data_IF_101610444199
#
_entry.id   IF_101610444199
#
_cell.length_a   1.000
_cell.length_b   1.000
_cell.length_c   1.000
_cell.angle_alpha   90.00
_cell.angle_beta   90.00
_cell.angle_gamma   90.00
#
_symmetry.space_group_name_H-M   'P 1'
#
loop_
_entity.id
_entity.type
_entity.pdbx_description
1 polymer ?
#
# COMPACT_ATOMS: atom_id res chain seq x y z
N UNK A 1 66.44 -14.87 -39.01
CA UNK A 1 65.87 -13.90 -37.70
C UNK A 1 64.39 -13.26 -37.72
N UNK A 2 63.99 -14.37 -38.53
CA UNK A 2 62.53 -14.24 -39.05
C UNK A 2 61.37 -14.49 -38.40
N UNK A 3 61.78 -15.65 -37.86
CA UNK A 3 60.40 -16.76 -37.08
C UNK A 3 60.15 -16.78 -35.83
N UNK A 4 60.95 -15.96 -34.94
CA UNK A 4 59.99 -15.91 -34.00
C UNK A 4 59.26 -14.75 -33.78
N UNK A 5 59.52 -13.63 -34.09
CA UNK A 5 57.94 -12.30 -34.49
C UNK A 5 56.77 -12.75 -34.77
N UNK A 6 57.02 -13.36 -35.81
CA UNK A 6 55.95 -14.53 -35.98
C UNK A 6 55.42 -14.85 -34.88
N UNK A 7 55.40 -16.04 -34.24
CA UNK A 7 54.70 -16.90 -33.34
C UNK A 7 53.82 -15.29 -31.94
N UNK A 8 54.76 -14.73 -31.88
CA UNK A 8 54.16 -13.10 -30.64
C UNK A 8 53.40 -12.48 -31.16
N UNK A 9 53.23 -12.09 -32.68
CA UNK A 9 52.04 -11.69 -32.93
C UNK A 9 50.63 -12.83 -33.21
N UNK A 10 51.05 -14.05 -33.27
CA UNK A 10 50.16 -14.62 -32.95
C UNK A 10 49.14 -15.20 -31.89
N UNK A 11 50.27 -15.42 -31.17
CA UNK A 11 49.84 -15.30 -29.61
C UNK A 11 49.22 -14.03 -28.98
N UNK A 12 49.55 -13.24 -29.11
CA UNK A 12 48.64 -12.08 -29.00
C UNK A 12 47.60 -11.41 -29.49
N UNK A 13 47.59 -11.92 -30.70
CA UNK A 13 46.14 -11.88 -31.63
C UNK A 13 45.08 -13.21 -30.90
N UNK A 14 45.85 -13.96 -30.51
CA UNK A 14 44.64 -15.39 -29.83
C UNK A 14 44.15 -14.45 -28.28
N UNK A 15 45.29 -13.91 -27.25
CA UNK A 15 44.87 -13.31 -26.12
C UNK A 15 43.43 -12.10 -26.12
N UNK A 16 44.15 -11.25 -27.35
CA UNK A 16 43.09 -10.52 -27.54
C UNK A 16 41.76 -10.86 -27.91
N UNK A 17 41.36 -11.69 -28.74
CA UNK A 17 40.13 -12.57 -29.07
C UNK A 17 39.44 -13.25 -27.93
N UNK A 18 40.24 -13.72 -27.18
CA UNK A 18 39.57 -14.25 -25.59
C UNK A 18 39.21 -13.41 -25.11
N UNK A 19 39.75 -12.09 -24.63
CA UNK A 19 39.25 -11.13 -23.97
C UNK A 19 38.16 -10.54 -24.27
N UNK A 20 38.18 -10.00 -25.79
CA UNK A 20 37.15 -9.80 -26.46
C UNK A 20 35.63 -10.32 -26.56
N UNK A 21 35.52 -11.80 -26.49
CA UNK A 21 35.06 -12.60 -26.51
C UNK A 21 34.43 -12.76 -25.05
N UNK A 22 35.05 -12.39 -24.18
CA UNK A 22 35.14 -12.48 -22.64
C UNK A 22 34.25 -11.26 -22.54
N UNK A 23 34.47 -10.15 -22.85
CA UNK A 23 33.98 -8.51 -22.99
C UNK A 23 32.67 -8.45 -23.48
N UNK A 24 32.25 -9.08 -24.39
CA UNK A 24 31.18 -10.07 -24.97
C UNK A 24 30.28 -10.51 -24.81
N UNK A 25 30.33 -11.70 -24.07
CA UNK A 25 29.68 -12.26 -23.17
C UNK A 25 29.17 -11.97 -21.96
N UNK A 26 30.02 -10.69 -20.94
CA UNK A 26 29.87 -10.08 -20.05
C UNK A 26 28.46 -8.93 -20.24
N UNK A 27 28.48 -8.40 -21.68
CA UNK A 27 27.68 -7.59 -21.81
C UNK A 27 26.11 -8.28 -22.32
N UNK A 28 26.06 -9.66 -23.11
CA UNK A 28 24.74 -9.97 -23.52
C UNK A 28 24.22 -11.11 -22.28
N UNK A 29 24.97 -10.74 -20.78
CA UNK A 29 23.89 -11.23 -19.67
C UNK A 29 23.67 -9.69 -19.32
N UNK A 30 23.86 -8.49 -19.64
CA UNK A 30 23.27 -7.63 -19.12
C UNK A 30 21.80 -7.11 -19.94
N UNK A 31 21.43 -7.48 -20.42
CA UNK A 31 20.31 -7.15 -21.67
C UNK A 31 18.59 -8.05 -21.38
N UNK A 32 19.03 -8.53 -20.67
CA UNK A 32 17.47 -8.98 -20.09
C UNK A 32 16.95 -9.73 -18.67
N UNK A 33 16.89 -8.61 -17.56
CA UNK A 33 16.01 -8.42 -16.43
C UNK A 33 15.70 -6.61 -16.27
N UNK A 34 14.76 -6.20 -17.53
CA UNK A 34 14.01 -5.21 -17.44
C UNK A 34 12.74 -5.75 -16.62
N UNK A 35 12.84 -6.42 -15.09
CA UNK A 35 11.55 -6.51 -14.15
C UNK A 35 11.31 -5.43 -14.04
N UNK A 36 9.97 -4.86 -15.50
CA UNK A 36 9.14 -3.93 -14.81
C UNK A 36 8.82 -4.42 -13.12
N UNK A 37 9.30 -3.04 -12.61
CA UNK A 37 9.27 -2.88 -11.49
C UNK A 37 7.75 -2.41 -10.88
N UNK A 38 7.32 -3.54 -10.12
CA UNK A 38 5.63 -3.03 -9.11
C UNK A 38 5.66 -2.12 -8.79
N UNK A 39 4.42 -1.18 -8.96
CA UNK A 39 4.08 -0.33 -7.89
C UNK A 39 3.58 -0.41 -6.65
N UNK A 40 4.49 -0.50 -5.69
CA UNK A 40 4.11 -1.12 -4.06
C UNK A 40 3.27 0.47 -3.55
N UNK A 41 2.15 -0.60 -2.30
CA UNK A 41 1.17 -0.06 -2.28
C UNK A 41 0.88 -0.35 -1.01
N UNK A 42 1.53 0.26 0.25
CA UNK A 42 1.13 0.06 1.55
C UNK A 42 0.11 -0.38 2.32
N UNK A 43 0.03 -1.18 2.97
CA UNK A 43 -2.14 -1.42 3.38
C UNK A 43 -1.88 -1.47 4.94
N UNK A 44 -2.55 -1.23 5.51
CA UNK A 44 -2.76 -0.71 7.25
C UNK A 44 -4.15 -0.92 7.20
N UNK A 45 -4.66 -2.57 7.75
CA UNK A 45 -5.74 -2.67 8.45
C UNK A 45 -6.14 -2.34 9.75
N UNK A 46 -7.03 -2.00 10.30
CA UNK A 46 -7.44 -1.58 11.52
C UNK A 46 -7.21 -3.31 12.96
N UNK A 47 -8.39 -4.05 12.49
CA UNK A 47 -8.15 -5.11 13.24
C UNK A 47 -8.43 -6.38 11.62
N UNK A 48 -8.22 -7.61 12.17
CA UNK A 48 -8.52 -8.92 11.28
C UNK A 48 -9.53 -9.39 11.07
N UNK A 49 -11.23 -8.82 12.01
CA UNK A 49 -12.28 -9.18 11.43
C UNK A 49 -12.70 -8.67 9.98
N UNK A 50 -14.00 -9.19 9.21
CA UNK A 50 -14.09 -9.29 8.00
C UNK A 50 -14.04 -7.94 7.17
N UNK A 51 -14.84 -7.39 7.74
CA UNK A 51 -15.11 -6.13 7.36
C UNK A 51 -13.77 -5.29 6.76
N UNK A 52 -12.86 -5.04 7.08
CA UNK A 52 -11.56 -4.81 6.92
C UNK A 52 -10.76 -5.12 5.77
N UNK A 53 -10.34 -6.40 6.04
CA UNK A 53 -10.36 -7.60 4.92
C UNK A 53 -10.94 -7.40 2.75
N UNK A 54 -12.69 -7.61 3.39
CA UNK A 54 -13.53 -6.71 2.68
C UNK A 54 -13.31 -5.91 1.70
N UNK A 55 -12.64 -5.17 2.66
CA UNK A 55 -12.42 -3.50 2.04
C UNK A 55 -11.38 -3.17 1.14
N UNK A 56 -10.62 -3.76 1.27
CA UNK A 56 -8.90 -4.62 0.85
C UNK A 56 -9.21 -5.48 -0.36
N UNK A 57 -9.91 -6.36 -0.17
CA UNK A 57 -10.11 -7.06 -1.21
C UNK A 57 -10.96 -6.51 -2.69
N UNK A 58 -12.14 -5.31 -1.84
CA UNK A 58 -12.70 -4.88 -3.11
C UNK A 58 -11.77 -3.74 -3.62
N UNK A 59 -10.62 -2.92 -2.93
CA UNK A 59 -9.88 -2.30 -3.05
C UNK A 59 -9.29 -2.49 -4.47
N UNK A 60 -8.58 -3.82 -4.11
CA UNK A 60 -7.49 -4.51 -5.20
C UNK A 60 -8.46 -5.10 -6.00
N UNK A 61 -9.85 -5.70 -6.30
CA UNK A 61 -10.50 -5.78 -7.69
C UNK A 61 -10.65 -4.56 -8.20
N UNK A 62 -10.69 -3.42 -7.78
CA UNK A 62 -10.78 -2.12 -8.45
C UNK A 62 -9.95 -1.83 -8.75
N UNK A 63 -8.71 -2.10 -8.29
CA UNK A 63 -7.44 -1.43 -8.86
C UNK A 63 -7.30 -2.36 -9.96
N UNK A 64 -7.00 -3.99 -10.16
CA UNK A 64 -7.18 -4.84 -11.32
C UNK A 64 -8.21 -4.46 -12.50
N UNK A 65 -9.71 -4.15 -12.12
CA UNK A 65 -10.61 -3.48 -13.10
C UNK A 65 -9.68 -2.24 -13.93
N UNK A 66 -9.05 -1.50 -13.22
CA UNK A 66 -8.72 -0.58 -14.29
C UNK A 66 -7.10 -0.75 -14.41
N UNK A 67 -6.85 -1.92 -14.58
CA UNK A 67 -5.83 -2.58 -15.32
C UNK A 67 -4.43 -2.11 -14.55
N UNK A 68 -4.23 -2.32 -12.93
CA UNK A 68 -3.09 -2.35 -12.05
C UNK A 68 -3.69 -3.83 -11.20
N UNK A 69 -3.46 -5.18 -12.05
CA UNK A 69 -3.59 -6.63 -11.66
C UNK A 69 -2.22 -6.87 -10.55
N UNK A 70 -1.89 -8.09 -10.74
CA UNK A 70 -1.11 -8.27 -9.38
C UNK A 70 0.36 -8.30 -10.01
N UNK A 71 0.38 -8.43 -11.48
CA UNK A 71 1.44 -8.35 -12.76
C UNK A 71 1.87 -6.91 -12.34
N UNK A 72 1.55 -5.77 -11.98
CA UNK A 72 1.81 -4.13 -11.86
C UNK A 72 2.33 -3.73 -10.66
N UNK A 73 1.09 -4.38 -9.79
CA UNK A 73 1.00 -3.92 -7.92
C UNK A 73 1.47 -4.98 -7.22
N UNK A 74 2.56 -4.82 -6.09
CA UNK A 74 3.04 -5.40 -4.94
C UNK A 74 2.36 -4.56 -4.27
N UNK A 75 1.27 -5.41 -3.16
CA UNK A 75 1.05 -4.89 -1.98
C UNK A 75 1.47 -5.51 -0.74
N UNK A 76 1.89 -4.91 0.05
CA UNK A 76 2.79 -4.69 1.50
C UNK A 76 1.58 -4.67 2.45
N UNK A 77 0.98 -5.73 3.20
CA UNK A 77 -0.28 -5.52 4.06
C UNK A 77 0.28 -6.31 5.58
N UNK A 78 -0.36 -5.35 6.40
CA UNK A 78 -0.36 -5.34 7.51
C UNK A 78 -1.89 -4.83 8.36
N UNK A 79 -1.43 -5.83 9.50
CA UNK A 79 -3.24 -5.94 10.81
C UNK A 79 -2.29 -5.28 11.70
N UNK A 80 -2.83 -4.22 12.27
CA UNK A 80 -2.41 -3.92 13.87
C UNK A 80 -3.14 -4.18 14.68
N UNK A 81 -5.04 -5.04 14.61
CA UNK A 81 -5.35 -5.62 15.84
C UNK A 81 -5.52 -4.44 16.92
N UNK A 82 -5.94 -3.35 16.03
CA UNK A 82 -6.28 -1.82 16.90
C UNK A 82 -4.77 -1.45 18.13
N UNK A 83 -3.73 -1.86 18.06
CA UNK A 83 -2.46 -1.19 18.31
C UNK A 83 -2.01 -0.29 17.27
N UNK A 84 -2.33 0.79 17.91
CA UNK A 84 -1.93 2.34 16.60
C UNK A 84 -0.59 2.75 17.15
N UNK A 85 0.44 1.81 18.23
CA UNK A 85 1.32 2.43 18.23
C UNK A 85 2.42 1.84 17.32
N UNK A 86 1.79 0.85 16.41
CA UNK A 86 2.66 -0.01 15.30
C UNK A 86 2.60 0.99 14.21
N UNK A 87 2.07 1.79 13.72
CA UNK A 87 1.75 2.33 12.58
C UNK A 87 2.83 3.27 12.19
N UNK A 88 2.92 4.03 13.37
CA UNK A 88 4.53 4.92 12.93
C UNK A 88 5.60 3.93 11.99
N UNK A 89 5.73 3.10 12.50
CA UNK A 89 6.83 2.08 12.08
C UNK A 89 6.55 0.98 10.63
N UNK A 90 5.48 1.32 10.57
CA UNK A 90 4.96 0.69 8.98
C UNK A 90 4.98 1.48 8.09
N UNK A 91 4.50 2.67 8.52
CA UNK A 91 4.53 3.67 7.42
C UNK A 91 6.26 4.38 7.73
N UNK A 92 7.33 4.15 8.08
CA UNK A 92 8.30 4.47 7.72
C UNK A 92 9.00 3.18 7.13
N UNK A 93 8.49 2.04 7.51
CA UNK A 93 9.09 0.91 6.49
C UNK A 93 8.26 0.84 5.03
N UNK A 94 7.10 1.94 5.03
CA UNK A 94 6.74 1.58 3.41
C UNK A 94 7.19 2.50 2.78
N UNK A 95 7.92 3.60 3.39
CA UNK A 95 8.68 5.03 2.85
C UNK A 95 9.52 4.61 2.50
N UNK A 96 10.64 3.39 2.70
CA UNK A 96 11.85 3.30 3.03
C UNK A 96 11.43 1.70 1.54
N UNK A 97 10.71 0.81 1.34
CA UNK A 97 10.35 0.26 0.81
C UNK A 97 9.97 1.24 -0.81
N UNK A 98 9.69 2.14 -0.68
CA UNK A 98 9.29 3.27 -2.19
C UNK A 98 7.71 3.28 -2.33
N UNK A 99 6.51 2.92 -1.48
CA UNK A 99 5.41 2.74 -1.55
C UNK A 99 5.26 4.12 -2.40
N UNK A 100 4.12 3.92 -3.06
CA UNK A 100 3.34 5.01 -4.05
C UNK A 100 2.21 5.84 -3.01
N UNK A 101 1.14 4.90 -2.54
CA UNK A 101 0.77 5.02 -2.47
C UNK A 101 0.26 3.93 -0.67
N UNK A 102 -0.45 4.78 0.40
CA UNK A 102 -1.01 3.80 1.61
C UNK A 102 -2.54 3.57 1.29
N UNK A 103 -2.84 2.36 1.27
CA UNK A 103 -4.27 2.32 1.64
C UNK A 103 -4.49 1.83 2.86
N UNK A 104 -5.51 2.52 4.18
CA UNK A 104 -5.87 2.54 5.32
C UNK A 104 -7.97 1.85 5.05
N UNK A 105 -7.39 1.18 6.02
CA UNK A 105 -8.79 0.93 6.62
C UNK A 105 -9.08 1.24 8.16
N UNK A 106 -10.32 1.98 8.12
CA UNK A 106 -10.38 1.74 9.66
C UNK A 106 -10.07 3.53 10.09
N UNK A 107 -10.88 4.19 10.91
CA UNK A 107 -10.73 5.68 11.14
C UNK A 107 -9.52 5.81 11.82
N UNK A 108 -9.19 4.99 13.05
CA UNK A 108 -8.35 4.99 14.42
C UNK A 108 -7.04 4.86 13.53
N UNK A 109 -6.81 3.92 12.53
CA UNK A 109 -5.55 3.59 11.56
C UNK A 109 -5.39 4.43 10.53
N UNK A 110 -6.20 5.23 10.12
CA UNK A 110 -6.18 6.46 9.17
C UNK A 110 -5.78 7.43 9.61
N UNK A 111 -6.26 7.69 10.68
CA UNK A 111 -5.96 8.72 11.51
C UNK A 111 -4.59 9.18 12.30
N UNK A 112 -3.75 7.91 12.48
CA UNK A 112 -2.29 7.93 12.94
C UNK A 112 -1.38 7.65 11.81
N UNK A 113 -2.02 7.31 10.90
CA UNK A 113 -1.41 7.56 9.33
C UNK A 113 -1.40 9.13 8.86
N UNK A 114 -1.97 9.77 9.13
CA UNK A 114 -2.41 10.77 8.68
C UNK A 114 -1.60 11.98 9.78
N UNK A 115 -1.36 11.42 11.09
CA UNK A 115 -0.49 11.96 11.97
C UNK A 115 1.41 12.13 11.35
N UNK A 116 1.86 10.83 10.84
CA UNK A 116 2.98 9.98 10.56
C UNK A 116 3.35 10.80 9.32
N UNK A 117 2.44 11.04 8.44
CA UNK A 117 2.63 10.69 6.92
C UNK A 117 1.89 12.05 6.42
N UNK A 118 2.80 12.91 5.47
CA UNK A 118 2.39 13.98 4.87
C UNK A 118 2.64 14.08 3.32
N UNK A 119 2.83 12.89 2.75
CA UNK A 119 3.96 12.76 1.19
C UNK A 119 3.16 11.77 0.44
N UNK A 120 2.84 10.65 0.97
CA UNK A 120 2.29 9.47 0.58
C UNK A 120 1.09 9.80 0.20
N UNK A 121 0.32 9.83 -0.46
CA UNK A 121 -0.77 9.58 -0.62
C UNK A 121 -1.80 8.33 -0.09
N UNK A 122 -2.72 8.74 0.47
CA UNK A 122 -3.75 7.74 1.19
C UNK A 122 -4.98 7.80 1.02
N UNK A 123 -5.47 6.93 0.77
CA UNK A 123 -6.68 5.98 0.43
C UNK A 123 -7.40 5.35 1.41
N UNK A 124 -8.14 6.02 1.93
CA UNK A 124 -8.81 5.36 3.40
C UNK A 124 -10.36 4.42 2.91
N UNK A 125 -10.73 3.84 3.67
CA UNK A 125 -11.70 3.24 3.32
C UNK A 125 -12.30 2.62 4.87
N UNK A 126 -13.56 2.57 5.16
CA UNK A 126 -14.28 1.98 6.85
C UNK A 126 -13.74 3.44 7.91
N UNK A 127 -13.82 4.42 7.28
CA UNK A 127 -13.69 5.62 8.02
C UNK A 127 -15.46 6.27 8.15
N UNK A 128 -15.86 6.43 9.57
CA UNK A 128 -17.43 6.86 9.91
C UNK A 128 -17.74 8.02 9.27
N UNK A 129 -16.97 9.16 9.81
CA UNK A 129 -17.64 10.30 9.53
C UNK A 129 -15.66 10.77 9.01
N UNK A 130 -16.25 11.88 8.21
CA UNK A 130 -14.87 12.61 7.61
C UNK A 130 -14.42 13.90 8.40
N UNK A 131 -15.35 14.30 9.01
CA UNK A 131 -15.74 15.23 9.79
C UNK A 131 -14.44 15.20 11.01
N UNK A 132 -14.26 13.70 11.36
CA UNK A 132 -12.57 13.37 12.65
C UNK A 132 -11.87 13.57 11.60
N UNK A 133 -11.76 13.24 10.49
CA UNK A 133 -10.02 13.44 9.94
C UNK A 133 -10.01 15.11 9.37
N UNK A 134 -11.27 15.58 9.20
CA UNK A 134 -10.96 16.94 8.78
C UNK A 134 -10.37 18.11 10.16
N UNK A 135 -11.78 17.42 11.02
CA UNK A 135 -11.07 18.10 12.56
C UNK A 135 -9.94 18.09 12.84
N UNK A 136 -9.32 16.29 12.61
CA UNK A 136 -8.20 16.22 13.09
C UNK A 136 -6.96 16.90 12.21
N UNK A 137 -7.00 17.04 11.24
CA UNK A 137 -6.24 17.71 9.93
C UNK A 137 -6.18 18.97 10.93
N UNK A 138 -6.94 19.71 10.77
CA UNK A 138 -6.87 20.93 11.14
C UNK A 138 -6.67 21.49 12.13
N UNK A 139 -6.66 20.25 13.78
CA UNK A 139 -6.08 20.31 14.88
C UNK A 139 -4.96 19.63 15.20
N UNK A 140 -4.08 19.23 14.34
CA UNK A 140 -3.00 18.58 14.02
C UNK A 140 -1.97 18.83 12.89
N UNK A 141 -2.30 19.50 11.81
CA UNK A 141 -2.23 20.32 10.69
C UNK A 141 -1.60 19.02 9.56
N UNK A 142 -2.58 17.98 9.23
CA UNK A 142 -2.12 17.35 8.71
C UNK A 142 -2.48 17.65 6.70
N UNK A 143 -1.49 16.86 5.94
CA UNK A 143 -1.51 17.24 4.95
C UNK A 143 -3.15 16.94 3.72
N UNK A 144 -3.36 17.67 2.39
CA UNK A 144 -4.11 17.32 2.28
C UNK A 144 -4.30 15.87 0.85
N UNK A 145 -3.07 14.93 1.62
CA UNK A 145 -2.45 13.72 0.77
C UNK A 145 -3.72 13.01 0.78
N UNK A 146 -5.24 13.20 1.43
CA UNK A 146 -5.72 11.88 1.60
C UNK A 146 -7.15 11.78 0.62
N UNK A 147 -7.73 11.10 0.93
CA UNK A 147 -8.90 10.61 -0.10
C UNK A 147 -9.58 9.19 0.58
N UNK A 148 -10.95 9.24 0.17
CA UNK A 148 -11.72 7.54 0.40
C UNK A 148 -12.82 7.47 0.42
N UNK A 149 -13.42 6.49 0.92
CA UNK A 149 -14.84 6.01 1.00
C UNK A 149 -15.22 5.91 2.44
N UNK A 150 -15.87 6.71 2.76
CA UNK A 150 -17.02 6.37 3.90
C UNK A 150 -17.59 5.21 4.54
N UNK A 151 -18.00 5.00 5.51
CA UNK A 151 -19.00 3.41 5.91
C UNK A 151 -20.12 4.00 6.87
N UNK A 152 -20.09 5.24 6.67
CA UNK A 152 -21.07 6.37 7.72
C UNK A 152 -22.53 5.20 7.13
N UNK A 153 -23.07 5.06 8.44
CA UNK A 153 -24.23 4.23 8.45
C UNK A 153 -25.69 4.95 8.65
N UNK A 154 -26.96 4.82 7.82
CA UNK A 154 -28.18 5.76 8.77
C UNK A 154 -28.70 5.35 9.27
N UNK A 155 -28.48 5.73 10.93
CA UNK A 155 -29.29 5.50 11.92
C UNK A 155 -30.76 5.33 11.92
N UNK A 156 -31.36 6.75 11.33
CA UNK A 156 -32.70 6.85 10.85
C UNK A 156 -33.21 5.26 9.95
N UNK A 157 -32.59 4.52 9.02
CA UNK A 157 -32.99 3.74 8.85
C UNK A 157 -32.73 2.32 9.37
N UNK A 158 -31.68 2.34 10.18
CA UNK A 158 -31.48 1.52 10.95
C UNK A 158 -32.81 0.87 12.46
N UNK A 159 -33.09 2.46 12.72
CA UNK A 159 -34.37 2.47 13.93
C UNK A 159 -35.54 1.96 12.70
N UNK A 160 -35.69 2.75 11.45
CA UNK A 160 -36.76 2.20 10.76
C UNK A 160 -37.46 0.72 10.80
N UNK A 161 -35.81 -0.21 10.22
CA UNK A 161 -35.74 -1.57 10.43
C UNK A 161 -36.23 -2.10 10.93
N UNK A 162 -35.50 -1.55 12.23
CA UNK A 162 -36.15 -2.16 13.72
C UNK A 162 -37.31 -2.36 13.81
N UNK A 163 -38.17 -0.87 13.68
CA UNK A 163 -39.34 -0.74 13.53
C UNK A 163 -40.14 -1.49 12.75
N UNK A 164 -39.92 -1.66 11.61
CA UNK A 164 -40.64 -2.63 10.87
C UNK A 164 -40.36 -4.30 11.42
N UNK A 165 -39.34 -4.63 12.30
CA UNK A 165 -38.91 -6.00 12.26
C UNK A 165 -40.28 -6.33 13.97
N UNK A 166 -40.31 -5.16 14.62
CA UNK A 166 -40.81 -5.02 16.19
C UNK A 166 -41.24 -3.20 15.83
N UNK A 167 -42.75 -3.65 16.32
CA UNK A 167 -43.49 -2.04 15.91
C UNK A 167 -43.65 -1.56 17.60
N UNK A 168 -43.35 -2.20 18.64
CA UNK A 168 -43.82 -1.63 20.01
C UNK A 168 -42.29 -1.59 20.81
N UNK A 169 -41.08 -1.40 19.83
CA UNK A 169 -39.47 -0.99 20.46
C UNK A 169 -40.13 0.57 21.12
N UNK A 170 -40.05 0.71 22.26
CA UNK A 170 -39.91 1.87 23.26
C UNK A 170 -38.68 1.81 23.43
N UNK A 171 -37.88 1.20 23.71
CA UNK A 171 -36.24 1.48 24.37
C UNK A 171 -35.17 0.98 23.36
N UNK A 172 -33.75 1.78 22.97
CA UNK A 172 -32.55 0.79 22.54
C UNK A 172 -31.81 1.28 23.48
N UNK A 173 -30.86 0.20 23.80
CA UNK A 173 -29.90 0.50 24.36
C UNK A 173 -28.34 0.09 23.65
N UNK A 174 -27.45 0.88 23.42
CA UNK A 174 -26.13 0.98 22.71
C UNK A 174 -25.23 0.59 23.25
N UNK A 175 -24.49 -0.15 23.18
CA UNK A 175 -22.65 -0.44 23.72
C UNK A 175 -21.91 -0.50 22.60
N UNK A 176 -21.08 1.17 22.66
CA UNK A 176 -20.27 1.60 22.16
C UNK A 176 -18.74 1.79 23.10
N UNK A 177 -17.90 1.92 21.24
CA UNK A 177 -16.13 2.15 22.52
C UNK A 177 -16.49 3.65 22.50
N UNK A 178 -16.28 4.53 23.60
CA UNK A 178 -16.00 5.78 23.88
C UNK A 178 -14.83 6.60 22.90
N UNK A 179 -13.85 5.39 22.80
CA UNK A 179 -12.68 6.03 22.08
C UNK A 179 -13.02 5.55 20.23
N UNK A 180 -14.40 4.75 19.98
CA UNK A 180 -14.25 4.75 18.84
C UNK A 180 -14.90 6.36 17.79
N UNK A 181 -14.02 7.02 17.83
CA UNK A 181 -13.85 8.12 17.21
C UNK A 181 -12.74 9.57 17.00
#
# INVERSE_FOLDING_TARGET
>A
MGTWVKSKRSIFCFCIGIVGLSILFSLVSASNVFAQQKIKIGVILQDKISIFQDSFKGFKATLAKAGYGEDKVEYIVNIVNNDMTKVKDLVDSYRAQGAKLIHSSGTGTTLEILKNEKSIPVVFSIVAYKESLDGAAKKFGFGNNYTGALSSTSTHKLIDLALKVKKDIKKVGMIYDVNAD
#
